data_IF_049608102602
#
_entry.id   IF_049608102602
#
_cell.length_a   1.000
_cell.length_b   1.000
_cell.length_c   1.000
_cell.angle_alpha   90.00
_cell.angle_beta   90.00
_cell.angle_gamma   90.00
#
_symmetry.space_group_name_H-M   'P 1'
#
loop_
_entity.id
_entity.type
_entity.pdbx_description
1 polymer ?
#
# COMPACT_ATOMS: atom_id res chain seq x y z
N UNK A 1 29.31 -13.21 48.26
CA UNK A 1 28.27 -14.17 48.07
C UNK A 1 28.82 -15.62 47.40
N UNK A 2 28.25 -16.39 48.02
CA UNK A 2 28.86 -17.69 47.57
C UNK A 2 28.16 -17.98 46.52
N UNK A 3 28.89 -19.48 45.43
CA UNK A 3 28.80 -19.78 44.09
C UNK A 3 27.30 -20.35 44.27
N UNK A 4 26.70 -20.58 45.23
CA UNK A 4 25.10 -21.17 45.55
C UNK A 4 24.54 -20.16 45.29
N UNK A 5 24.51 -19.33 46.09
CA UNK A 5 23.88 -17.60 46.32
C UNK A 5 23.95 -17.00 44.65
N UNK A 6 25.10 -17.05 43.87
CA UNK A 6 25.13 -16.76 42.82
C UNK A 6 24.12 -17.29 42.03
N UNK A 7 24.34 -18.89 42.11
CA UNK A 7 23.43 -19.85 40.53
C UNK A 7 22.23 -19.38 40.96
N UNK A 8 21.73 -19.71 42.40
CA UNK A 8 20.60 -19.42 42.96
C UNK A 8 19.65 -17.78 42.36
N UNK A 9 20.36 -16.83 42.61
CA UNK A 9 20.31 -15.49 42.21
C UNK A 9 19.85 -15.61 40.54
N UNK A 10 20.61 -16.13 39.76
CA UNK A 10 20.65 -16.61 38.15
C UNK A 10 19.30 -17.13 38.33
N UNK A 11 19.50 -18.62 38.35
CA UNK A 11 17.91 -19.46 37.81
C UNK A 11 16.80 -18.76 38.82
N UNK A 12 16.25 -17.50 39.23
CA UNK A 12 15.34 -16.88 39.96
C UNK A 12 15.13 -15.82 38.85
N UNK A 13 16.27 -15.38 38.19
CA UNK A 13 16.26 -14.15 36.91
C UNK A 13 15.37 -15.02 35.87
N UNK A 14 16.54 -16.20 35.87
CA UNK A 14 15.99 -16.41 34.37
C UNK A 14 14.40 -16.80 34.39
N UNK A 15 13.96 -17.96 35.28
CA UNK A 15 12.43 -17.83 35.83
C UNK A 15 11.53 -16.58 35.79
N UNK A 16 12.27 -15.39 36.06
CA UNK A 16 11.16 -14.75 35.98
C UNK A 16 11.30 -13.66 34.84
N UNK A 17 12.38 -14.06 34.18
CA UNK A 17 12.55 -13.50 32.40
C UNK A 17 11.02 -14.34 31.71
N UNK A 18 11.29 -15.87 32.18
CA UNK A 18 10.66 -16.64 31.57
C UNK A 18 9.19 -16.39 31.83
N UNK A 19 8.83 -16.16 32.64
CA UNK A 19 7.37 -15.69 33.61
C UNK A 19 6.70 -14.70 33.06
N UNK A 20 7.47 -13.93 32.81
CA UNK A 20 7.27 -12.34 31.75
C UNK A 20 7.12 -12.51 30.60
N UNK A 21 7.57 -13.60 30.01
CA UNK A 21 7.63 -13.71 28.51
C UNK A 21 6.31 -14.31 28.23
N UNK A 22 6.11 -15.29 29.20
CA UNK A 22 4.92 -16.16 29.32
C UNK A 22 3.30 -15.46 29.89
N UNK A 23 3.60 -14.39 30.43
CA UNK A 23 2.63 -13.33 30.68
C UNK A 23 2.07 -12.49 29.64
N UNK A 24 3.36 -11.88 29.33
CA UNK A 24 3.62 -10.80 27.97
C UNK A 24 2.54 -10.82 26.86
N UNK A 25 3.34 -12.88 26.30
CA UNK A 25 2.62 -13.13 25.39
C UNK A 25 1.32 -13.72 25.67
N UNK A 26 0.80 -14.36 26.33
CA UNK A 26 -0.42 -14.57 27.25
C UNK A 26 -1.20 -13.37 26.91
N UNK A 27 -1.25 -12.46 27.15
CA UNK A 27 -1.99 -10.92 27.29
C UNK A 27 -2.05 -10.40 25.36
N UNK A 28 -0.92 -9.96 24.93
CA UNK A 28 -0.72 -10.23 23.14
C UNK A 28 -1.57 -11.35 22.33
N UNK A 29 -1.75 -12.40 23.00
CA UNK A 29 -2.61 -13.44 22.29
C UNK A 29 -4.10 -13.57 22.51
N UNK A 30 -4.47 -12.88 23.79
CA UNK A 30 -5.76 -12.41 23.49
C UNK A 30 -6.42 -11.66 22.97
N UNK A 31 -7.87 -12.12 21.98
CA UNK A 31 -8.99 -10.97 21.64
C UNK A 31 -9.65 -10.43 22.17
N UNK A 32 -9.64 -9.01 22.61
CA UNK A 32 -10.14 -8.28 23.06
C UNK A 32 -11.49 -7.98 23.10
N UNK A 33 -12.24 -7.95 23.82
CA UNK A 33 -14.12 -7.96 23.47
C UNK A 33 -14.27 -7.00 22.82
N UNK A 34 -13.91 -5.92 22.54
CA UNK A 34 -14.25 -4.79 22.20
C UNK A 34 -13.81 -5.24 20.16
N UNK A 35 -12.70 -5.72 20.23
CA UNK A 35 -11.99 -5.84 18.55
C UNK A 35 -12.87 -7.52 18.43
N UNK A 36 -13.61 -8.12 19.14
CA UNK A 36 -14.63 -9.47 18.81
C UNK A 36 -15.99 -8.70 18.36
N UNK A 37 -16.50 -7.71 18.98
CA UNK A 37 -17.32 -7.04 18.44
C UNK A 37 -17.58 -6.31 16.52
N UNK A 38 -16.36 -6.18 16.43
CA UNK A 38 -16.28 -5.68 14.80
C UNK A 38 -16.14 -6.96 14.28
N UNK A 39 -15.51 -7.98 13.99
CA UNK A 39 -15.94 -8.88 13.01
C UNK A 39 -16.20 -10.20 14.15
N UNK A 40 -17.71 -10.50 14.38
CA UNK A 40 -18.47 -11.23 15.25
C UNK A 40 -17.80 -12.72 14.48
N UNK A 41 -18.04 -12.91 13.47
CA UNK A 41 -17.72 -14.35 12.48
C UNK A 41 -16.46 -14.52 11.92
N UNK A 42 -15.76 -15.31 12.96
CA UNK A 42 -14.29 -14.92 12.25
C UNK A 42 -14.01 -16.46 11.33
N UNK A 43 -13.39 -16.51 10.58
CA UNK A 43 -12.92 -17.81 9.42
C UNK A 43 -12.34 -18.79 10.12
N UNK A 44 -13.22 -19.85 9.99
CA UNK A 44 -13.20 -20.92 10.27
C UNK A 44 -12.61 -21.91 9.03
N UNK A 45 -11.74 -23.33 9.60
CA UNK A 45 -10.99 -23.73 8.18
C UNK A 45 -12.03 -24.39 7.36
N UNK A 46 -13.60 -25.01 7.72
CA UNK A 46 -14.64 -25.49 6.78
C UNK A 46 -15.18 -24.44 5.86
N UNK A 47 -15.27 -22.97 6.17
CA UNK A 47 -15.82 -21.63 5.99
C UNK A 47 -14.50 -21.57 4.69
N UNK A 48 -13.16 -21.60 5.00
CA UNK A 48 -12.10 -21.49 4.10
C UNK A 48 -12.22 -22.28 2.83
N UNK A 49 -12.51 -23.36 3.30
CA UNK A 49 -12.82 -24.57 1.80
C UNK A 49 -13.97 -24.22 1.62
N UNK A 50 -15.18 -24.08 1.78
CA UNK A 50 -16.02 -23.76 1.22
C UNK A 50 -15.72 -22.84 0.28
N UNK A 51 -15.65 -20.92 0.27
CA UNK A 51 -15.09 -20.61 0.14
C UNK A 51 -14.49 -20.60 -1.30
N UNK A 52 -13.19 -21.80 -1.00
CA UNK A 52 -12.19 -21.81 -1.82
C UNK A 52 -13.15 -22.42 -3.03
N UNK A 53 -14.04 -23.57 -3.04
CA UNK A 53 -14.86 -24.50 -3.44
C UNK A 53 -15.87 -23.58 -4.71
N UNK A 54 -16.45 -22.73 -3.82
CA UNK A 54 -17.30 -21.80 -4.71
C UNK A 54 -16.67 -20.85 -5.60
N UNK A 55 -15.42 -20.39 -5.53
CA UNK A 55 -14.63 -19.88 -6.30
C UNK A 55 -13.98 -20.98 -7.23
N UNK A 56 -13.89 -22.22 -7.01
CA UNK A 56 -13.28 -23.03 -8.08
C UNK A 56 -14.56 -22.75 -9.00
N UNK A 57 -15.53 -22.73 -8.65
CA UNK A 57 -17.22 -23.35 -9.54
C UNK A 57 -16.92 -21.97 -10.37
N UNK A 58 -16.68 -20.96 -9.74
CA UNK A 58 -17.08 -19.46 -10.38
C UNK A 58 -16.20 -18.25 -9.54
N UNK A 59 -15.13 -18.14 -10.65
CA UNK A 59 -14.10 -17.39 -10.38
C UNK A 59 -15.19 -15.79 -10.15
N UNK A 60 -14.97 -15.02 -8.85
CA UNK A 60 -15.16 -13.86 -8.97
C UNK A 60 -15.05 -12.49 -10.41
N UNK A 61 -16.14 -12.67 -10.67
CA UNK A 61 -15.86 -11.11 -12.19
C UNK A 61 -16.23 -10.21 -11.52
N UNK A 62 -15.61 -8.76 -12.11
CA UNK A 62 -15.97 -7.71 -11.07
C UNK A 62 -16.56 -6.70 -13.29
N UNK A 63 -16.83 -7.37 -13.85
CA UNK A 63 -16.88 -6.57 -15.20
C UNK A 63 -18.06 -6.00 -15.08
N UNK A 64 -19.19 -6.11 -14.29
CA UNK A 64 -20.30 -5.76 -14.15
C UNK A 64 -20.18 -4.78 -13.08
N UNK A 65 -18.95 -4.17 -12.46
CA UNK A 65 -18.39 -3.28 -11.37
C UNK A 65 -17.79 -2.04 -12.52
N UNK A 66 -17.62 -2.28 -13.15
CA UNK A 66 -16.85 -1.73 -14.66
C UNK A 66 -17.22 -0.32 -14.73
N UNK A 67 -16.77 0.35 -14.27
CA UNK A 67 -17.13 2.35 -15.04
C UNK A 67 -17.13 2.27 -16.61
N UNK A 68 -18.08 2.94 -17.21
CA UNK A 68 -18.38 2.96 -18.60
C UNK A 68 -17.08 3.74 -19.07
N UNK A 69 -16.64 3.51 -20.32
CA UNK A 69 -15.54 4.06 -21.15
C UNK A 69 -15.69 5.52 -21.11
N UNK A 70 -15.23 6.63 -20.99
CA UNK A 70 -14.78 7.80 -20.55
C UNK A 70 -13.93 8.52 -22.25
N UNK A 71 -13.16 7.92 -22.58
CA UNK A 71 -12.27 8.35 -23.57
C UNK A 71 -11.41 9.06 -23.32
N UNK A 72 -11.07 9.14 -22.04
CA UNK A 72 -9.98 10.16 -21.24
C UNK A 72 -8.54 9.76 -21.78
N UNK A 73 -7.41 10.46 -21.75
CA UNK A 73 -6.14 10.14 -21.63
C UNK A 73 -5.47 9.20 -20.30
N UNK A 74 -4.78 8.49 -20.29
CA UNK A 74 -4.43 7.89 -18.89
C UNK A 74 -3.27 7.77 -18.81
N UNK A 75 -2.43 8.21 -17.48
CA UNK A 75 -1.02 8.00 -16.95
C UNK A 75 -1.25 7.14 -16.01
N UNK A 76 -0.47 5.94 -16.12
CA UNK A 76 -0.36 4.98 -14.71
C UNK A 76 0.75 4.99 -14.32
N UNK A 77 0.65 5.75 -13.43
CA UNK A 77 2.58 5.47 -12.88
C UNK A 77 2.79 4.49 -11.97
N UNK A 78 3.54 3.56 -11.97
CA UNK A 78 3.76 2.35 -11.21
C UNK A 78 2.66 1.27 -11.68
N UNK A 79 2.42 1.52 -13.22
CA UNK A 79 1.28 0.76 -14.05
C UNK A 79 1.78 -0.58 -14.46
N UNK A 80 3.56 -0.80 -14.19
CA UNK A 80 3.98 -1.88 -14.51
C UNK A 80 3.90 -3.45 -13.35
N UNK A 81 3.72 -2.65 -12.25
CA UNK A 81 2.95 -3.35 -10.69
C UNK A 81 1.93 -3.95 -10.61
N UNK A 82 1.93 -4.31 -9.75
CA UNK A 82 0.94 -5.19 -9.19
C UNK A 82 -0.62 -4.60 -9.67
N UNK A 83 -0.75 -3.66 -8.81
CA UNK A 83 -2.03 -2.48 -8.77
C UNK A 83 -2.39 -1.77 -9.60
N UNK A 84 -1.01 -1.00 -10.30
CA UNK A 84 -0.86 -0.29 -11.67
C UNK A 84 -1.26 -1.46 -13.10
N UNK A 85 -0.95 -1.68 -13.07
CA UNK A 85 -1.40 -3.13 -14.04
C UNK A 85 -2.91 -3.81 -14.18
N UNK A 86 -3.32 -3.74 -12.83
CA UNK A 86 -4.73 -3.76 -12.84
C UNK A 86 -5.63 -2.67 -13.29
N UNK A 87 -5.22 -1.72 -12.54
CA UNK A 87 -5.91 -0.72 -13.32
C UNK A 87 -5.84 -0.48 -14.66
N UNK A 88 -4.80 -0.40 -15.40
CA UNK A 88 -4.52 -0.96 -16.69
C UNK A 88 -5.49 -2.10 -17.50
N UNK A 89 -5.33 -3.31 -17.13
CA UNK A 89 -6.09 -4.13 -17.63
C UNK A 89 -7.57 -3.54 -17.47
N UNK A 90 -7.91 -2.95 -16.68
CA UNK A 90 -9.21 -2.34 -16.05
C UNK A 90 -9.83 -1.42 -17.10
N UNK A 91 -9.23 -0.30 -17.42
CA UNK A 91 -9.31 0.60 -18.41
C UNK A 91 -9.47 0.17 -19.91
N UNK A 92 -8.67 -0.59 -20.57
CA UNK A 92 -8.72 -1.82 -21.40
C UNK A 92 -9.96 -2.34 -21.70
N UNK A 93 -10.31 -3.10 -20.47
CA UNK A 93 -11.59 -4.00 -20.40
C UNK A 93 -12.92 -3.21 -20.48
N UNK A 94 -12.99 -2.07 -20.02
CA UNK A 94 -14.14 -0.91 -20.45
C UNK A 94 -14.49 -0.57 -21.23
N UNK A 95 -13.36 -0.60 -21.96
CA UNK A 95 -13.22 -0.20 -23.57
C UNK A 95 -12.46 1.11 -24.39
N UNK A 96 -11.57 1.09 -23.22
CA UNK A 96 -10.27 2.68 -23.80
C UNK A 96 -9.37 2.26 -24.41
N UNK A 97 -9.03 3.05 -25.43
CA UNK A 97 -7.67 3.01 -26.55
C UNK A 97 -6.67 2.72 -25.99
N UNK A 98 -5.77 1.42 -26.15
CA UNK A 98 -4.50 1.42 -25.69
C UNK A 98 -3.54 2.62 -26.14
N UNK A 99 -4.05 3.39 -26.96
CA UNK A 99 -3.41 4.75 -27.70
C UNK A 99 -3.51 6.16 -26.15
N UNK A 100 -4.46 5.93 -25.63
CA UNK A 100 -4.86 6.40 -24.67
C UNK A 100 -4.40 6.20 -23.42
N UNK A 101 -3.67 5.31 -23.34
CA UNK A 101 -2.61 4.92 -21.70
C UNK A 101 -1.63 4.63 -21.98
N UNK A 102 -1.14 5.77 -20.98
CA UNK A 102 0.80 5.37 -20.61
C UNK A 102 0.72 5.01 -19.87
N UNK A 103 1.89 3.86 -19.49
CA UNK A 103 2.51 3.01 -17.94
C UNK A 103 3.97 3.73 -17.85
N UNK A 104 3.94 4.22 -16.96
CA UNK A 104 4.97 5.13 -16.26
C UNK A 104 5.65 4.00 -14.99
N UNK A 105 7.15 3.43 -15.35
CA UNK A 105 7.17 2.88 -13.88
C UNK A 105 8.92 2.74 -14.63
N UNK A 106 9.68 2.13 -13.34
CA UNK A 106 11.31 1.58 -13.09
C UNK A 106 11.29 0.50 -14.25
N UNK A 107 10.98 -0.34 -13.92
CA UNK A 107 10.86 -1.19 -15.08
C UNK A 107 9.68 -2.00 -15.92
N UNK A 108 10.18 -2.19 -16.78
CA UNK A 108 8.92 -2.85 -18.02
C UNK A 108 8.07 -3.81 -17.32
N UNK A 109 6.86 -4.26 -17.79
CA UNK A 109 5.91 -5.27 -17.03
C UNK A 109 6.05 -6.26 -17.48
N UNK A 110 6.37 -6.99 -16.43
CA UNK A 110 6.68 -9.09 -16.55
C UNK A 110 5.66 -9.68 -16.90
N UNK A 111 4.25 -9.40 -15.92
CA UNK A 111 3.28 -10.02 -16.10
C UNK A 111 2.53 -10.20 -17.44
N UNK A 112 2.28 -11.61 -18.02
CA UNK A 112 1.74 -12.19 -19.10
C UNK A 112 0.77 -11.13 -19.70
N UNK A 113 -0.60 -10.94 -18.54
CA UNK A 113 -1.68 -10.39 -18.84
C UNK A 113 -1.25 -8.78 -19.51
N UNK A 114 -0.44 -8.31 -19.38
CA UNK A 114 0.50 -6.89 -19.32
C UNK A 114 1.05 -6.82 -21.27
N UNK A 115 1.20 -8.13 -21.47
CA UNK A 115 2.46 -8.27 -22.75
C UNK A 115 1.84 -8.72 -23.82
N UNK A 116 0.31 -8.93 -23.37
CA UNK A 116 -0.65 -9.77 -24.04
C UNK A 116 -1.59 -8.86 -24.94
N UNK A 117 -2.56 -9.14 -25.74
CA UNK A 117 -3.59 -9.00 -26.54
C UNK A 117 -3.37 -7.05 -26.61
N UNK A 118 -4.58 -6.60 -26.28
CA UNK A 118 -4.63 -5.13 -26.24
C UNK A 118 -3.51 -4.16 -25.10
N UNK A 119 -3.38 -5.05 -24.36
CA UNK A 119 -2.24 -4.62 -23.34
C UNK A 119 -0.72 -4.09 -23.81
N UNK A 120 -0.54 -5.28 -24.76
CA UNK A 120 0.67 -4.79 -25.22
C UNK A 120 1.40 -3.84 -26.53
N UNK A 121 -0.28 -3.19 -26.58
CA UNK A 121 -0.30 -1.74 -27.44
C UNK A 121 -0.45 -0.27 -26.65
N UNK A 122 -0.59 -0.53 -25.27
CA UNK A 122 -0.34 0.49 -24.40
C UNK A 122 1.13 0.89 -24.41
N UNK A 123 1.50 2.15 -24.46
CA UNK A 123 2.91 2.75 -24.54
C UNK A 123 2.89 2.64 -22.90
N UNK A 124 4.90 2.06 -22.72
CA UNK A 124 5.40 2.25 -21.63
C UNK A 124 6.85 3.29 -21.73
N UNK A 125 6.85 3.91 -20.56
CA UNK A 125 7.56 4.73 -20.53
C UNK A 125 8.58 4.47 -19.50
N UNK A 126 9.91 4.01 -19.38
CA UNK A 126 10.83 4.03 -18.21
C UNK A 126 11.30 4.90 -17.09
N UNK A 127 10.49 5.20 -16.19
CA UNK A 127 10.74 6.67 -15.41
C UNK A 127 11.06 6.44 -14.07
N UNK A 128 12.03 6.64 -13.45
CA UNK A 128 12.10 6.80 -12.05
C UNK A 128 12.03 8.07 -11.44
N UNK A 129 10.31 8.36 -10.72
CA UNK A 129 9.66 9.07 -10.66
C UNK A 129 10.51 10.10 -8.99
N UNK A 130 11.81 9.71 -8.83
CA UNK A 130 12.35 10.62 -7.93
C UNK A 130 13.61 11.61 -9.28
N UNK A 131 13.19 11.44 -10.24
CA UNK A 131 13.86 11.96 -11.16
C UNK A 131 12.50 13.05 -11.87
N UNK A 132 12.67 14.12 -12.01
CA UNK A 132 11.71 15.31 -12.32
C UNK A 132 12.10 15.66 -13.38
N UNK A 133 13.17 15.16 -14.03
CA UNK A 133 13.36 15.66 -15.71
C UNK A 133 12.58 14.36 -16.12
N UNK A 134 13.07 13.51 -15.81
CA UNK A 134 12.07 12.20 -16.43
C UNK A 134 10.73 12.11 -15.98
N UNK A 135 10.09 12.38 -15.60
CA UNK A 135 8.77 12.45 -14.88
C UNK A 135 8.15 14.07 -16.12
N UNK A 136 8.69 15.08 -15.89
CA UNK A 136 8.45 15.95 -16.89
C UNK A 136 8.32 15.53 -18.37
N UNK A 137 9.28 14.89 -18.70
CA UNK A 137 9.52 14.44 -20.17
C UNK A 137 8.98 13.39 -20.75
N UNK A 138 8.54 12.39 -19.47
CA UNK A 138 7.22 11.31 -19.55
C UNK A 138 5.87 11.88 -19.91
N UNK A 139 5.68 12.46 -19.11
CA UNK A 139 4.23 13.61 -18.90
C UNK A 139 3.98 14.05 -20.27
N UNK A 140 4.97 14.71 -20.70
CA UNK A 140 4.97 16.16 -21.78
C UNK A 140 4.85 15.25 -23.19
N UNK A 141 5.62 13.86 -23.51
CA UNK A 141 5.32 13.71 -24.79
C UNK A 141 4.01 13.86 -24.91
N UNK A 142 3.93 13.77 -26.96
CA UNK A 142 2.92 13.72 -27.46
C UNK A 142 2.03 12.58 -27.53
N UNK A 143 0.66 13.25 -27.59
CA UNK A 143 -0.59 11.84 -27.82
C UNK A 143 -0.59 11.67 -29.10
N UNK A 144 -1.23 10.52 -29.51
CA UNK A 144 -1.29 10.12 -31.20
C UNK A 144 -2.67 11.05 -31.69
N UNK A 145 -2.68 11.59 -32.51
CA UNK A 145 -3.72 11.84 -33.17
C UNK A 145 -3.71 13.07 -32.27
N UNK A 146 -3.40 14.02 -32.07
CA UNK A 146 -3.45 15.27 -31.43
C UNK A 146 -4.50 15.16 -30.76
N UNK A 147 -4.80 14.22 -30.00
CA UNK A 147 -6.03 13.76 -29.07
C UNK A 147 -5.72 14.68 -28.32
N UNK A 148 -7.01 15.71 -27.91
CA UNK A 148 -7.05 16.72 -26.59
C UNK A 148 -7.78 16.52 -25.70
N UNK A 149 -8.13 15.03 -25.75
CA UNK A 149 -9.38 14.99 -24.38
C UNK A 149 -8.71 14.99 -23.18
N UNK A 150 -9.31 15.50 -21.86
CA UNK A 150 -8.64 15.43 -20.99
C UNK A 150 -7.82 14.42 -20.26
N UNK A 151 -6.44 14.61 -19.34
CA UNK A 151 -5.72 13.48 -18.76
C UNK A 151 -6.39 13.18 -17.39
N UNK A 152 -6.26 11.81 -17.20
CA UNK A 152 -6.57 11.09 -15.60
C UNK A 152 -5.39 10.65 -15.19
N UNK A 153 -4.54 10.31 -14.18
CA UNK A 153 -3.83 10.47 -13.54
C UNK A 153 -3.87 9.67 -12.65
N UNK A 154 -3.04 7.83 -12.74
CA UNK A 154 -3.26 7.10 -11.30
C UNK A 154 -1.91 7.07 -11.09
N UNK A 155 -1.31 7.52 -9.53
CA UNK A 155 0.06 7.27 -8.79
C UNK A 155 -0.09 6.00 -8.12
N UNK A 156 0.40 5.24 -8.71
CA UNK A 156 0.02 3.67 -7.74
C UNK A 156 1.91 3.77 -7.36
N UNK A 157 2.92 3.90 -7.98
CA UNK A 157 4.38 4.17 -7.50
C UNK A 157 4.77 4.56 -5.98
N UNK A 158 5.51 3.38 -5.62
CA UNK A 158 5.82 3.19 -4.06
C UNK A 158 7.03 2.89 -3.81
N UNK A 159 7.57 3.14 -2.88
CA UNK A 159 9.18 2.41 -2.33
C UNK A 159 8.46 1.69 -1.04
N UNK A 160 8.00 0.31 -0.98
CA UNK A 160 7.46 -0.24 0.29
C UNK A 160 7.77 -1.06 1.06
N UNK A 161 8.40 0.04 2.10
CA UNK A 161 9.28 -1.16 2.82
C UNK A 161 8.51 -0.86 4.59
N UNK A 162 7.50 -1.75 5.00
CA UNK A 162 6.68 -1.61 6.20
C UNK A 162 7.75 -2.12 7.58
N UNK A 163 8.64 -2.72 7.55
CA UNK A 163 9.93 -3.42 8.62
C UNK A 163 10.36 -2.00 8.94
N UNK A 164 10.63 -0.87 8.34
CA UNK A 164 11.32 0.34 9.00
C UNK A 164 10.41 1.04 9.56
N UNK A 165 11.06 1.21 11.02
CA UNK A 165 10.72 2.56 12.11
C UNK A 165 11.96 3.43 12.13
N UNK A 166 13.07 2.91 12.86
CA UNK A 166 13.83 3.96 12.49
C UNK A 166 13.91 5.16 11.71
N UNK A 167 14.29 6.27 12.23
CA UNK A 167 14.12 7.77 11.92
C UNK A 167 14.97 8.03 10.91
N UNK A 168 16.40 7.32 10.82
CA UNK A 168 16.95 7.66 9.48
C UNK A 168 17.01 7.18 8.74
N UNK A 169 16.39 6.21 8.57
CA UNK A 169 15.68 5.31 7.43
C UNK A 169 15.03 6.07 6.51
N UNK A 170 14.12 6.99 6.74
CA UNK A 170 13.55 7.62 6.51
C UNK A 170 13.56 8.00 4.89
N UNK A 171 14.85 8.56 4.16
CA UNK A 171 15.00 8.63 3.50
C UNK A 171 15.12 7.80 2.49
N UNK A 172 15.04 6.82 2.86
CA UNK A 172 15.20 5.39 1.59
C UNK A 172 14.07 5.49 1.04
N UNK A 173 12.65 6.04 1.86
CA UNK A 173 11.01 5.76 0.98
C UNK A 173 10.95 7.27 0.86
N UNK A 174 11.52 8.00 1.27
CA UNK A 174 11.16 9.85 1.20
C UNK A 174 11.05 9.80 -0.48
N UNK A 175 12.47 9.64 -0.87
CA UNK A 175 13.10 10.17 -2.12
C UNK A 175 11.67 9.57 -2.97
N UNK A 176 11.41 8.35 -3.33
CA UNK A 176 10.66 7.68 -4.15
C UNK A 176 8.68 8.26 -3.74
N UNK A 177 8.76 8.26 -2.48
CA UNK A 177 7.27 8.48 -1.71
C UNK A 177 7.16 9.82 -1.97
N UNK A 178 7.83 10.92 -1.37
CA UNK A 178 7.54 12.15 -1.15
C UNK A 178 7.94 12.40 -2.06
N UNK A 179 9.24 13.29 -2.77
CA UNK A 179 9.90 13.84 -3.71
C UNK A 179 9.14 13.30 -5.25
N UNK A 180 8.85 11.73 -5.19
CA UNK A 180 8.26 11.45 -6.46
C UNK A 180 6.95 11.75 -6.51
N UNK A 181 5.94 12.14 -5.22
CA UNK A 181 4.74 12.18 -5.64
C UNK A 181 4.64 14.18 -5.54
N UNK A 182 5.82 14.88 -5.37
CA UNK A 182 5.53 16.36 -5.84
C UNK A 182 6.00 16.19 -6.90
N UNK A 183 7.06 15.65 -7.89
CA UNK A 183 7.49 15.81 -9.09
C UNK A 183 6.03 15.34 -9.45
N UNK A 184 5.27 14.26 -9.65
CA UNK A 184 4.06 14.15 -10.20
C UNK A 184 3.20 15.04 -10.13
N UNK A 185 2.61 15.67 -9.00
CA UNK A 185 2.17 16.71 -8.92
C UNK A 185 2.34 17.49 -9.61
N UNK A 186 3.80 18.17 -10.09
CA UNK A 186 3.88 19.05 -10.35
C UNK A 186 4.08 19.14 -12.47
N UNK A 187 4.35 17.94 -12.57
CA UNK A 187 3.89 17.26 -14.43
C UNK A 187 2.13 17.44 -14.28
N UNK A 188 1.81 17.03 -13.48
CA UNK A 188 0.56 17.12 -14.11
C UNK A 188 -0.55 18.74 -13.98
N UNK A 189 0.33 19.37 -13.64
CA UNK A 189 -0.11 20.79 -14.15
C UNK A 189 0.36 21.61 -14.70
N UNK A 190 1.45 20.61 -15.09
CA UNK A 190 2.57 21.13 -16.31
C UNK A 190 1.75 21.16 -17.82
N UNK A 191 1.34 19.56 -18.10
CA UNK A 191 0.06 19.15 -18.67
C UNK A 191 -0.84 19.32 -18.77
N UNK A 192 -1.48 20.23 -17.80
CA UNK A 192 -2.98 20.36 -17.52
C UNK A 192 -4.06 18.93 -17.48
N UNK A 193 -3.47 18.31 -16.37
CA UNK A 193 -3.88 17.11 -16.12
C UNK A 193 -4.99 17.74 -15.26
N UNK A 194 -6.38 16.71 -15.57
CA UNK A 194 -7.79 17.13 -14.53
C UNK A 194 -8.20 16.52 -13.45
N UNK A 195 -7.28 15.19 -13.33
CA UNK A 195 -7.52 14.03 -12.38
C UNK A 195 -6.07 13.79 -12.01
N UNK A 196 -5.84 13.82 -10.20
CA UNK A 196 -4.93 12.68 -9.94
C UNK A 196 -5.16 12.05 -9.26
N UNK A 197 -4.98 10.52 -9.23
CA UNK A 197 -5.61 10.27 -8.15
C UNK A 197 -4.38 9.11 -7.42
N UNK A 198 -3.92 9.19 -5.72
CA UNK A 198 -3.15 8.86 -5.23
C UNK A 198 -3.31 7.50 -4.68
N UNK A 199 -2.61 6.01 -4.62
CA UNK A 199 -2.58 5.20 -3.58
C UNK A 199 -1.87 5.74 -2.62
N UNK A 200 -2.65 5.70 -1.54
CA UNK A 200 -1.91 6.05 -0.24
C UNK A 200 -2.55 4.62 0.49
N UNK A 201 -2.45 4.78 1.93
CA UNK A 201 -2.16 3.73 2.72
C UNK A 201 -3.37 3.39 4.11
N UNK A 202 -3.74 2.63 4.47
CA UNK A 202 -4.46 2.58 5.93
C UNK A 202 -3.85 2.85 6.81
N UNK A 203 -2.40 1.99 6.46
CA UNK A 203 -1.39 2.43 7.34
C UNK A 203 -1.04 3.88 7.88
N UNK A 204 -1.31 4.65 6.99
CA UNK A 204 -0.89 6.14 7.21
C UNK A 204 -2.06 6.42 8.60
N UNK A 205 -3.15 5.81 8.84
CA UNK A 205 -3.64 5.86 10.26
C UNK A 205 -3.40 5.00 11.48
N UNK A 206 -2.73 4.32 10.95
CA UNK A 206 -2.36 3.45 12.05
C UNK A 206 -1.22 4.05 13.23
N UNK A 207 -1.51 4.44 14.41
CA UNK A 207 -0.75 4.07 15.51
C UNK A 207 0.42 3.37 16.10
N UNK A 208 1.26 3.25 15.94
CA UNK A 208 2.21 2.59 17.04
C UNK A 208 2.00 1.98 18.14
N UNK A 209 2.13 0.97 18.53
CA UNK A 209 1.75 0.33 20.32
C UNK A 209 3.34 -0.11 20.51
N UNK A 210 3.33 -0.19 21.78
CA UNK A 210 4.52 -0.82 22.66
C UNK A 210 3.96 -2.32 22.85
N UNK A 211 4.54 -3.30 22.63
CA UNK A 211 3.94 -5.19 22.98
C UNK A 211 4.84 -5.29 24.06
N UNK A 212 6.15 -4.73 24.73
CA UNK A 212 6.57 -4.60 26.05
C UNK A 212 5.79 -4.21 27.47
N UNK A 213 5.05 -4.99 27.55
CA UNK A 213 3.96 -4.28 28.47
C UNK A 213 4.80 -4.60 29.80
N UNK A 214 3.74 -3.59 30.93
CA UNK A 214 4.85 -4.08 32.30
C UNK A 214 3.64 -4.91 32.80
N UNK A 215 3.91 -5.77 33.83
CA UNK A 215 3.51 -6.48 34.06
C UNK A 215 1.75 -6.14 35.27
N UNK A 216 1.18 -4.72 35.30
CA UNK A 216 0.42 -4.30 35.57
C UNK A 216 -0.54 -4.11 34.35
N UNK A 217 -0.03 -4.11 33.25
CA UNK A 217 -0.85 -3.66 32.22
C UNK A 217 -1.37 -4.77 31.63
N UNK A 218 -2.84 -4.88 31.22
CA UNK A 218 -3.82 -6.14 30.78
C UNK A 218 -3.54 -5.96 28.90
N UNK A 219 -3.25 -5.45 28.38
CA UNK A 219 -2.72 -4.60 27.02
C UNK A 219 -2.06 -3.52 26.29
N UNK A 220 -1.78 -3.68 25.04
CA UNK A 220 -1.05 -2.52 24.60
C UNK A 220 -1.94 -1.56 24.49
N UNK A 221 -1.33 -0.01 24.96
CA UNK A 221 -2.09 0.86 23.94
C UNK A 221 -2.24 0.84 22.68
N UNK A 222 -3.24 1.70 21.73
CA UNK A 222 -3.97 1.15 20.62
C UNK A 222 -3.62 0.06 20.16
N UNK A 223 -4.19 -1.05 20.81
CA UNK A 223 -3.95 -2.82 20.18
C UNK A 223 -5.33 -2.40 19.25
N UNK A 224 -6.41 -1.73 19.81
CA UNK A 224 -7.46 -2.39 18.93
C UNK A 224 -7.81 -0.36 18.82
N UNK A 225 -7.61 -0.02 16.82
CA UNK A 225 -7.83 0.88 16.48
C UNK A 225 -8.94 0.68 15.77
N UNK A 226 -9.78 2.30 15.69
CA UNK A 226 -11.04 2.56 14.40
C UNK A 226 -10.33 3.38 13.50
N UNK A 227 -10.61 3.08 12.56
CA UNK A 227 -10.06 3.66 11.06
C UNK A 227 -10.67 4.49 10.09
N UNK A 228 -10.77 5.70 10.23
CA UNK A 228 -11.47 6.02 9.03
C UNK A 228 -10.88 7.11 8.88
N UNK A 229 -11.39 8.17 8.11
CA UNK A 229 -10.87 9.17 7.27
C UNK A 229 -10.68 10.97 7.59
N UNK A 230 -10.88 10.40 9.13
CA UNK A 230 -10.82 12.15 10.18
C UNK A 230 -9.73 11.49 10.60
N UNK A 231 -8.69 13.00 9.56
CA UNK A 231 -7.44 13.39 9.64
C UNK A 231 -7.02 13.95 11.22
N UNK A 232 -8.15 13.91 12.02
CA UNK A 232 -7.99 13.95 13.89
C UNK A 232 -7.64 12.70 14.47
N UNK A 233 -7.76 11.45 13.87
CA UNK A 233 -7.23 10.15 14.60
C UNK A 233 -6.00 9.77 13.53
N UNK A 234 -5.39 10.56 12.70
CA UNK A 234 -4.06 10.31 12.12
C UNK A 234 -3.20 10.70 12.61
N UNK A 235 -2.03 9.61 13.31
CA UNK A 235 -1.06 9.61 13.99
C UNK A 235 -0.31 11.55 13.13
N UNK A 236 0.17 12.59 13.17
CA UNK A 236 0.92 13.37 13.31
C UNK A 236 2.75 13.73 13.34
N UNK A 237 3.31 12.67 14.28
CA UNK A 237 4.48 12.55 14.38
C UNK A 237 4.93 11.86 14.19
N UNK A 238 6.22 10.92 13.69
CA UNK A 238 6.45 9.98 13.54
C UNK A 238 7.02 8.62 14.07
N UNK A 239 7.16 9.09 15.78
CA UNK A 239 7.20 8.17 16.40
C UNK A 239 5.84 7.53 16.98
N UNK A 240 4.61 8.34 16.67
CA UNK A 240 3.47 7.82 16.97
C UNK A 240 2.84 6.89 15.56
N UNK A 241 3.69 6.99 14.35
CA UNK A 241 3.02 6.04 12.73
C UNK A 241 4.03 5.19 12.87
N UNK A 242 3.39 3.72 12.69
CA UNK A 242 3.50 2.36 12.40
C UNK A 242 4.90 2.40 11.98
N UNK A 243 5.35 2.93 11.34
CA UNK A 243 6.51 2.55 10.34
C UNK A 243 6.63 3.72 8.95
N UNK A 244 7.55 3.59 8.90
CA UNK A 244 8.49 4.76 7.51
C UNK A 244 7.44 4.55 6.54
N UNK A 245 6.91 3.55 6.21
CA UNK A 245 5.90 3.87 4.72
C UNK A 245 5.02 4.50 4.97
N UNK A 246 4.29 4.09 6.36
CA UNK A 246 2.67 5.12 6.77
C UNK A 246 3.25 6.28 6.46
N UNK A 247 4.43 6.57 7.65
CA UNK A 247 4.89 8.39 7.79
C UNK A 247 4.98 8.65 6.11
N UNK A 248 5.78 8.21 5.36
CA UNK A 248 6.10 8.36 4.09
C UNK A 248 4.99 8.58 2.68
N UNK A 249 3.99 7.81 3.19
CA UNK A 249 2.56 7.84 2.62
C UNK A 249 2.03 8.82 3.21
N UNK A 250 1.66 9.33 4.49
CA UNK A 250 1.03 10.45 4.56
C UNK A 250 1.18 11.68 4.37
N UNK A 251 2.80 11.84 4.77
CA UNK A 251 3.92 13.38 4.33
C UNK A 251 3.09 13.49 2.25
N UNK A 252 3.44 12.16 1.73
CA UNK A 252 2.57 12.11 0.16
C UNK A 252 1.60 12.54 0.00
N UNK A 253 0.50 12.03 1.13
CA UNK A 253 -1.12 12.55 1.04
C UNK A 253 -1.23 14.36 1.08
N UNK A 254 -0.49 14.55 1.93
CA UNK A 254 -0.86 15.72 2.39
C UNK A 254 -0.52 16.45 1.51
N UNK A 255 0.73 16.47 0.65
CA UNK A 255 1.20 17.36 -0.83
C UNK A 255 -0.13 17.33 -1.86
N UNK A 256 -0.74 16.08 -1.84
CA UNK A 256 -1.55 15.22 -3.16
C UNK A 256 -2.84 16.29 -2.70
N UNK A 257 -3.38 16.16 -1.40
CA UNK A 257 -4.58 16.62 -1.37
C UNK A 257 -4.14 18.34 -0.72
N UNK A 258 -3.43 19.03 -0.63
CA UNK A 258 -3.07 20.06 -0.99
C UNK A 258 -2.97 20.87 -2.26
N UNK A 259 -2.88 19.54 -3.19
CA UNK A 259 -3.32 20.34 -4.56
C UNK A 259 -4.63 20.14 -5.23
N UNK A 260 -5.47 19.79 -4.53
CA UNK A 260 -6.87 20.02 -5.00
C UNK A 260 -7.30 21.30 -5.43
N UNK A 261 -7.89 21.03 -6.43
CA UNK A 261 -8.38 22.71 -7.38
C UNK A 261 -7.21 23.92 -7.85
N UNK A 262 -5.99 23.27 -7.61
CA UNK A 262 -4.62 24.10 -7.92
C UNK A 262 -5.08 24.01 -9.62
N UNK A 263 -4.87 25.15 -10.20
CA UNK A 263 -4.96 25.60 -11.25
C UNK A 263 -5.72 23.86 -12.35
N UNK A 264 -7.12 23.57 -11.76
CA UNK A 264 -8.48 22.87 -12.00
C UNK A 264 -7.60 21.60 -11.89
N UNK A 265 -6.23 20.75 -11.40
CA UNK A 265 -6.30 19.57 -10.96
C UNK A 265 -7.45 19.27 -9.75
N UNK A 266 -8.03 18.30 -9.83
CA UNK A 266 -8.69 17.43 -8.62
C UNK A 266 -7.71 16.38 -8.13
N UNK A 267 -7.74 16.21 -7.17
CA UNK A 267 -6.96 15.29 -6.57
C UNK A 267 -7.78 14.20 -5.22
N UNK A 268 -7.63 13.21 -5.67
CA UNK A 268 -7.77 11.90 -4.56
C UNK A 268 -6.85 10.96 -4.40
N UNK A 269 -7.22 11.08 -2.46
CA UNK A 269 -6.04 9.66 -1.64
C UNK A 269 -6.88 8.88 -1.31
N UNK A 270 -6.64 7.61 -2.16
CA UNK A 270 -7.57 5.98 -1.81
C UNK A 270 -6.37 5.21 -0.62
N UNK A 271 -6.82 5.15 0.24
CA UNK A 271 -6.40 4.63 1.59
C UNK A 271 -6.35 3.33 1.71
N UNK A 272 -6.20 2.29 0.64
CA UNK A 272 -6.25 0.40 1.17
C UNK A 272 -6.33 0.33 2.86
N UNK A 273 -7.40 0.02 3.30
CA UNK A 273 -7.06 -0.51 5.12
C UNK A 273 -6.60 -2.03 5.33
N UNK A 274 -6.44 -2.95 4.52
CA UNK A 274 -5.61 -3.94 4.48
C UNK A 274 -4.53 -3.70 3.16
N UNK A 275 -3.43 -4.80 2.83
CA UNK A 275 -3.10 -5.06 1.99
C UNK A 275 -3.68 -5.42 1.03
N UNK A 276 -3.24 -4.96 -0.48
CA UNK A 276 -4.04 -5.02 -1.85
C UNK A 276 -4.00 -6.71 -1.76
N UNK A 277 -4.15 -7.81 -2.27
CA UNK A 277 -3.70 -8.83 -2.75
C UNK A 277 -4.44 -9.45 -3.88
N UNK A 278 -4.03 -10.36 -4.90
CA UNK A 278 -4.93 -10.82 -5.98
C UNK A 278 -3.53 -11.35 -7.40
N UNK A 279 -4.47 -12.00 -8.37
CA UNK A 279 -3.61 -12.20 -9.20
C UNK A 279 -2.49 -11.73 -9.69
N UNK A 280 -0.89 -11.83 -9.93
CA UNK A 280 -0.24 -10.81 -10.70
C UNK A 280 0.70 -10.58 -9.97
N UNK A 281 1.74 -11.13 -9.52
CA UNK A 281 2.73 -10.55 -8.71
C UNK A 281 2.18 -9.94 -7.33
N UNK A 282 1.38 -9.77 -6.67
CA UNK A 282 0.97 -9.21 -5.20
C UNK A 282 2.26 -9.53 -4.25
N UNK A 283 2.73 -8.71 -3.74
CA UNK A 283 3.78 -9.01 -2.44
C UNK A 283 3.60 -9.12 -1.09
N UNK A 284 1.80 -10.06 -0.96
CA UNK A 284 1.54 -10.42 0.17
C UNK A 284 1.11 -11.83 -0.45
N UNK A 285 0.15 -12.03 -0.80
CA UNK A 285 -0.18 -13.46 -0.74
C UNK A 285 0.46 -14.40 -1.75
N UNK A 286 0.43 -13.48 -3.10
CA UNK A 286 1.11 -14.13 -4.65
C UNK A 286 2.59 -14.32 -3.92
N UNK A 287 3.38 -13.11 -3.12
CA UNK A 287 5.32 -13.51 -3.11
C UNK A 287 4.96 -14.97 -1.84
N UNK A 288 4.09 -15.00 -0.75
CA UNK A 288 4.22 -15.96 -0.39
C UNK A 288 4.15 -17.62 -0.72
N UNK A 289 2.80 -17.80 -2.08
CA UNK A 289 2.77 -19.33 -2.61
C UNK A 289 3.55 -19.59 -4.12
N UNK A 290 4.54 -18.25 -4.28
CA UNK A 290 5.50 -18.60 -5.14
C UNK A 290 7.35 -18.38 -4.34
N UNK A 291 7.35 -18.46 -3.52
CA UNK A 291 8.36 -18.33 -2.35
C UNK A 291 8.38 -20.23 -2.01
N UNK A 292 9.87 -20.54 -2.48
CA UNK A 292 10.23 -21.79 -1.78
C UNK A 292 10.31 -21.69 -0.22
N UNK A 293 10.73 -20.92 0.46
CA UNK A 293 10.77 -20.51 1.89
C UNK A 293 9.81 -19.33 1.96
N UNK A 294 9.25 -19.55 3.33
CA UNK A 294 8.92 -18.16 3.80
C UNK A 294 9.42 -18.04 5.53
N UNK A 295 10.14 -16.67 5.85
CA UNK A 295 10.56 -16.71 6.94
C UNK A 295 9.50 -16.51 8.14
N UNK A 296 9.38 -17.36 9.37
CA UNK A 296 8.09 -17.35 10.08
C UNK A 296 8.44 -15.91 11.17
N UNK A 297 9.59 -15.28 10.81
CA UNK A 297 10.22 -13.90 11.96
C UNK A 297 10.38 -13.14 11.04
N UNK A 298 10.36 -11.50 11.14
CA UNK A 298 11.26 -10.96 10.51
C UNK A 298 11.58 -9.42 11.77
#
# INVERSE_FOLDING_TARGET
MSLVQWATLGLLSFLLILAYIRDNDRKLKAIPARAAHFSPNRWSPKGVERIASECELAAPLIDDQLPPKTGRRYIVVGGAGFLGGWIVLQLLRRGEDPKRIRVLDIRPPRRLDLLEGKAKDVKFLQVDISDKMAVDAAFSEPWPDDDESPISVFNTAANIRFYERHASLIPLSAKVNIQGAENIINACRKVDASILVHASSGSVSVHSSCFLLWPWQEEPKHLVQVINDDDELIPKTHKDILSNHGYTKRQAGVLVRGANDVDGLRTGCLRPGNGIFGAGEDMLFGAYLVRKSNPTWI
#
